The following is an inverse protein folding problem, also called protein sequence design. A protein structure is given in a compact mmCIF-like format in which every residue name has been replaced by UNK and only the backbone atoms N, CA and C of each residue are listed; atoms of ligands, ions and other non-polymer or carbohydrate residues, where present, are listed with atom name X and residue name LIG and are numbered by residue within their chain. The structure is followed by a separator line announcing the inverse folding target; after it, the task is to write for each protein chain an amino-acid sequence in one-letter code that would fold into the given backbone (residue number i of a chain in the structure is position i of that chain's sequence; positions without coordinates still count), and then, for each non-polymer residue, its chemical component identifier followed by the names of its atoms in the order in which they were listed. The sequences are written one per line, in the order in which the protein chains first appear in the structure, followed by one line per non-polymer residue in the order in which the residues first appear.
data_IF_231813874579
#
_entry.id   IF_231813874579
#
_cell.length_a   1.000
_cell.length_b   1.000
_cell.length_c   1.000
_cell.angle_alpha   90.00
_cell.angle_beta   90.00
_cell.angle_gamma   90.00
#
_symmetry.space_group_name_H-M   'P 1'
#
loop_
_entity.id
_entity.type
_entity.pdbx_description
1 polymer ?
#
# COMPACT_ATOMS: atom_id res chain seq x y z
N UNK A 1 0.53 -26.45 0.58
CA UNK A 1 0.92 -25.14 1.31
C UNK A 1 1.65 -23.97 0.15
N UNK A 2 0.54 -23.12 -0.54
CA UNK A 2 0.65 -22.08 -1.03
C UNK A 2 1.87 -20.78 -0.17
N UNK A 3 2.86 -20.60 -1.07
CA UNK A 3 3.58 -19.64 -0.40
C UNK A 3 2.97 -18.41 -0.12
N UNK A 4 2.58 -17.92 0.80
CA UNK A 4 2.07 -16.83 1.52
C UNK A 4 2.92 -15.85 0.76
N UNK A 5 4.17 -15.28 0.61
CA UNK A 5 5.11 -14.37 -0.17
C UNK A 5 4.99 -14.48 -1.42
N UNK A 6 4.73 -14.17 -2.57
CA UNK A 6 4.98 -14.42 -3.69
C UNK A 6 6.54 -14.12 -4.18
N UNK A 7 7.36 -14.89 -5.55
CA UNK A 7 8.38 -14.29 -6.27
C UNK A 7 7.94 -13.06 -6.95
N UNK A 8 6.74 -12.69 -7.72
CA UNK A 8 5.82 -11.78 -8.86
C UNK A 8 4.81 -10.96 -8.18
N UNK A 9 4.77 -11.13 -6.81
CA UNK A 9 3.57 -10.50 -6.20
C UNK A 9 3.83 -10.25 -4.70
N UNK A 10 3.03 -9.39 -4.39
CA UNK A 10 3.06 -8.88 -2.73
C UNK A 10 2.73 -10.10 -1.80
N UNK A 11 1.93 -11.22 -2.67
CA UNK A 11 1.37 -12.44 -1.48
C UNK A 11 0.04 -12.87 -1.96
N UNK A 12 -0.43 -14.23 -1.03
CA UNK A 12 -1.99 -13.78 -1.20
C UNK A 12 -3.00 -12.38 -0.70
N UNK A 13 -4.02 -13.19 -1.09
CA UNK A 13 -4.79 -11.55 -0.62
C UNK A 13 -5.07 -12.20 1.20
N UNK A 14 -5.45 -13.31 1.34
CA UNK A 14 -5.10 -13.58 2.58
C UNK A 14 -4.27 -13.12 3.73
N UNK A 15 -3.12 -13.38 3.06
CA UNK A 15 -1.67 -12.98 3.68
C UNK A 15 -1.77 -11.28 4.12
N UNK A 16 -1.69 -10.63 2.59
CA UNK A 16 -1.82 -9.01 2.53
C UNK A 16 -2.83 -9.07 3.89
N UNK A 17 -3.82 -8.91 3.71
CA UNK A 17 -5.11 -8.57 4.39
C UNK A 17 -5.29 -9.15 6.04
N UNK A 18 -4.47 -10.09 6.37
CA UNK A 18 -4.16 -10.75 7.88
C UNK A 18 -3.10 -9.72 8.55
N UNK A 19 -1.94 -9.62 7.95
CA UNK A 19 -0.76 -8.81 8.12
C UNK A 19 -1.52 -7.32 8.63
N UNK A 20 -1.68 -6.88 7.48
CA UNK A 20 -2.62 -5.17 7.06
C UNK A 20 -3.49 -5.10 8.44
N UNK A 21 -4.24 -6.13 8.33
CA UNK A 21 -5.36 -6.07 9.86
C UNK A 21 -5.13 -6.47 11.10
N UNK A 22 -3.73 -6.63 11.12
CA UNK A 22 -3.11 -7.39 12.26
C UNK A 22 -1.98 -5.88 12.94
N UNK A 23 -1.89 -4.91 11.71
CA UNK A 23 -0.89 -3.49 11.97
C UNK A 23 -1.67 -2.05 12.02
N UNK A 24 -3.13 -2.48 11.14
CA UNK A 24 -3.77 -1.11 11.00
C UNK A 24 -4.52 -0.96 12.73
N UNK A 25 -4.66 0.57 13.09
CA UNK A 25 -5.20 0.81 14.31
C UNK A 25 -6.33 1.73 14.15
N UNK A 26 -7.11 1.56 12.92
CA UNK A 26 -8.40 2.69 12.59
C UNK A 26 -9.22 1.39 12.44
N UNK A 27 -10.47 0.59 12.84
CA UNK A 27 -11.39 -0.35 12.83
C UNK A 27 -12.14 0.19 11.46
N UNK A 28 -12.35 1.40 10.87
CA UNK A 28 -13.06 1.19 9.62
C UNK A 28 -12.15 1.23 8.55
N UNK A 29 -11.09 1.16 8.80
CA UNK A 29 -10.21 0.97 7.26
C UNK A 29 -9.50 -0.34 7.43
N UNK A 30 -10.34 -1.54 8.46
CA UNK A 30 -10.10 -2.95 8.24
C UNK A 30 -10.32 -3.43 6.90
N UNK A 31 -9.57 -4.62 5.77
CA UNK A 31 -9.62 -5.33 4.59
C UNK A 31 -10.87 -6.38 5.41
N UNK A 32 -11.34 -6.76 4.40
CA UNK A 32 -12.35 -7.73 4.38
C UNK A 32 -11.24 -9.35 4.59
N UNK A 33 -11.57 -10.53 4.84
CA UNK A 33 -10.88 -11.58 5.26
C UNK A 33 -10.80 -12.35 3.79
N UNK A 34 -12.05 -12.18 2.95
CA UNK A 34 -11.29 -12.04 1.13
C UNK A 34 -11.80 -11.51 0.14
N UNK A 35 -11.21 -11.52 -0.90
CA UNK A 35 -11.39 -10.26 -1.95
C UNK A 35 -11.54 -11.63 -3.07
N UNK A 36 -12.32 -10.89 -4.65
CA UNK A 36 -12.44 -11.48 -5.59
C UNK A 36 -11.27 -10.90 -6.28
N UNK A 37 -10.95 -11.84 -7.07
CA UNK A 37 -10.13 -11.34 -8.70
C UNK A 37 -10.34 -10.63 -9.07
N UNK A 38 -9.78 -9.49 -9.94
CA UNK A 38 -9.83 -8.10 -10.56
C UNK A 38 -9.28 -7.04 -9.97
N UNK A 39 -9.34 -6.24 -10.42
CA UNK A 39 -9.55 -4.45 -9.59
C UNK A 39 -10.55 -4.41 -8.61
N UNK A 40 -10.22 -4.33 -7.12
CA UNK A 40 -10.94 -4.10 -6.01
C UNK A 40 -10.64 -2.82 -5.06
N UNK A 41 -11.88 -2.53 -4.55
CA UNK A 41 -11.39 -0.76 -4.49
C UNK A 41 -12.28 -1.12 -2.94
N UNK A 42 -11.69 -1.05 -1.53
CA UNK A 42 -11.47 -1.51 -0.62
C UNK A 42 -11.78 0.10 0.46
N UNK A 43 -11.22 1.12 0.12
CA UNK A 43 -12.19 2.40 0.25
C UNK A 43 -12.02 3.20 -0.84
N UNK A 44 -13.30 4.15 -0.73
CA UNK A 44 -13.20 5.09 -1.30
C UNK A 44 -13.73 6.24 -0.92
N UNK A 45 -13.24 7.07 0.14
CA UNK A 45 -13.54 8.28 0.52
C UNK A 45 -13.01 9.86 0.56
N UNK A 46 -13.18 10.70 1.42
CA UNK A 46 -12.46 11.92 1.12
C UNK A 46 -11.09 11.99 1.58
N UNK A 47 -10.84 10.83 2.48
CA UNK A 47 -9.20 10.92 3.19
C UNK A 47 -8.52 9.42 2.22
N UNK A 48 -8.69 8.93 2.01
CA UNK A 48 -7.91 7.49 1.66
C UNK A 48 -8.95 6.95 0.14
N UNK A 49 -8.23 6.88 -0.92
CA UNK A 49 -9.21 5.63 -1.73
C UNK A 49 -7.81 4.66 -2.06
N UNK A 50 -8.42 3.50 -1.82
CA UNK A 50 -7.24 2.00 -1.79
C UNK A 50 -7.65 1.24 -2.36
N UNK A 51 -7.13 0.58 -3.56
CA UNK A 51 -7.70 -0.52 -4.02
C UNK A 51 -6.28 -1.35 -4.48
N UNK A 52 -6.86 -2.54 -4.97
CA UNK A 52 -6.09 -3.65 -5.42
C UNK A 52 -5.96 -4.50 -6.13
N UNK A 53 -5.19 -4.72 -7.05
CA UNK A 53 -5.12 -5.55 -8.39
C UNK A 53 -5.35 -6.89 -7.49
N UNK A 54 -6.23 -7.78 -7.99
CA UNK A 54 -5.88 -9.32 -7.39
C UNK A 54 -5.81 -10.10 -8.36
N UNK A 55 -5.03 -11.57 -8.61
CA UNK A 55 -5.01 -12.30 -9.95
C UNK A 55 -4.77 -13.80 -9.01
N UNK A 56 -5.80 -14.25 -9.25
CA UNK A 56 -5.25 -15.82 -8.87
C UNK A 56 -5.45 -15.68 -7.47
N UNK A 57 -6.19 -15.19 -6.59
CA UNK A 57 -5.91 -14.58 -5.05
C UNK A 57 -4.77 -14.07 -4.83
N UNK A 58 -4.07 -13.81 -5.90
CA UNK A 58 -2.95 -13.18 -5.11
C UNK A 58 -2.68 -11.80 -5.38
N UNK A 59 -1.84 -10.54 -4.91
CA UNK A 59 -1.74 -9.31 -4.80
C UNK A 59 -0.53 -8.96 -5.64
N UNK A 60 -1.41 -8.56 -6.75
CA UNK A 60 -0.39 -7.74 -7.89
C UNK A 60 0.71 -6.48 -7.68
N UNK A 61 -0.78 -5.67 -7.48
CA UNK A 61 -0.41 -4.34 -7.06
C UNK A 61 -1.60 -3.64 -5.82
N UNK A 62 -0.66 -2.70 -5.05
CA UNK A 62 -1.74 -2.13 -3.95
C UNK A 62 -1.61 -0.83 -4.61
N UNK A 63 -2.77 0.24 -4.73
CA UNK A 63 -2.71 1.47 -5.28
C UNK A 63 -3.56 2.25 -3.93
N UNK A 64 -2.89 3.62 -3.47
CA UNK A 64 -3.53 4.28 -2.23
C UNK A 64 -3.09 5.54 -2.95
N UNK A 65 -4.21 6.36 -3.03
CA UNK A 65 -4.70 7.66 -3.28
C UNK A 65 -5.04 8.42 -1.98
N UNK A 66 -4.50 9.84 -1.65
CA UNK A 66 -4.91 10.69 -0.49
C UNK A 66 -4.49 11.87 -1.10
N UNK A 67 -5.62 13.03 -1.09
CA UNK A 67 -5.21 14.48 -0.64
C UNK A 67 -5.01 14.78 0.70
N UNK A 68 -4.81 14.23 1.87
CA UNK A 68 -3.99 14.66 2.49
C UNK A 68 -2.75 13.65 3.50
N UNK A 69 -1.71 13.58 2.30
CA UNK A 69 -0.59 13.18 2.55
C UNK A 69 -0.09 13.36 3.76
N UNK A 70 0.11 14.20 5.03
CA UNK A 70 0.33 14.33 5.95
C UNK A 70 -0.32 14.00 6.89
N UNK A 71 -2.16 13.73 6.51
CA UNK A 71 -2.77 13.17 7.83
C UNK A 71 -2.30 12.01 8.54
N UNK A 72 -2.71 11.86 9.95
CA UNK A 72 -2.63 10.40 10.62
C UNK A 72 -3.22 9.32 9.89
N UNK A 73 -4.49 9.84 9.62
CA UNK A 73 -5.38 8.70 8.63
C UNK A 73 -4.48 8.12 7.48
N UNK A 74 -3.84 8.69 6.69
CA UNK A 74 -2.90 8.32 5.38
C UNK A 74 -1.47 7.23 6.42
N UNK A 75 -0.93 8.08 7.14
CA UNK A 75 -0.02 7.32 8.03
C UNK A 75 -0.28 5.98 8.15
N UNK A 76 -1.41 5.92 9.04
CA UNK A 76 -1.60 4.74 9.66
C UNK A 76 -2.55 3.29 9.02
N UNK A 77 -3.18 3.79 7.66
CA UNK A 77 -3.28 3.10 6.54
C UNK A 77 -2.38 2.47 5.85
N UNK A 78 -1.50 3.25 5.45
CA UNK A 78 0.15 2.94 4.82
C UNK A 78 1.05 2.27 6.12
N UNK A 79 1.21 1.95 7.28
CA UNK A 79 1.51 1.49 8.29
C UNK A 79 1.01 -0.19 8.76
N UNK A 80 -0.22 0.10 7.94
CA UNK A 80 -1.05 -1.20 8.14
C UNK A 80 -0.17 -2.22 7.07
N UNK A 81 0.51 -2.07 5.58
CA UNK A 81 0.81 -2.40 5.00
C UNK A 81 2.57 -2.68 5.14
N UNK A 82 2.92 -2.33 6.41
CA UNK A 82 4.33 -3.20 7.00
C UNK A 82 4.45 -4.31 6.97
N UNK A 83 4.60 -5.14 5.74
CA UNK A 83 4.50 -6.56 5.80
C UNK A 83 5.47 -7.47 6.85
N UNK A 84 5.59 -6.82 7.58
CA UNK A 84 6.75 -7.54 8.68
C UNK A 84 7.83 -7.13 8.51
N UNK A 85 8.20 -5.80 7.49
CA UNK A 85 9.24 -5.52 6.93
C UNK A 85 9.77 -4.59 7.91
N UNK A 86 10.97 -4.08 8.52
CA UNK A 86 11.30 -2.54 8.97
C UNK A 86 11.66 -1.76 8.11
N UNK A 87 11.11 -1.81 6.91
CA UNK A 87 10.83 -0.80 6.16
C UNK A 87 10.44 0.28 5.60
N UNK A 88 9.93 0.69 6.99
CA UNK A 88 9.12 1.99 7.25
C UNK A 88 9.89 3.07 7.03
N UNK A 89 11.46 3.13 7.57
CA UNK A 89 12.50 3.90 7.79
C UNK A 89 12.84 4.47 6.67
N UNK A 90 12.86 3.92 5.67
CA UNK A 90 13.46 3.81 3.97
C UNK A 90 12.36 4.16 2.80
N UNK A 91 11.10 4.06 3.03
CA UNK A 91 9.92 4.11 2.55
C UNK A 91 9.60 5.41 3.21
N UNK A 92 9.32 5.55 4.41
CA UNK A 92 8.91 6.88 5.00
C UNK A 92 10.25 8.31 4.07
N UNK A 93 11.44 7.90 4.15
CA UNK A 93 12.29 8.74 3.48
C UNK A 93 11.89 9.21 1.52
N UNK A 94 11.09 8.07 0.87
CA UNK A 94 11.07 8.25 -0.55
C UNK A 94 10.05 8.86 -0.57
N UNK A 95 8.81 8.87 0.52
CA UNK A 95 7.67 9.30 0.69
C UNK A 95 7.85 10.80 0.88
N UNK A 96 8.88 11.30 2.06
CA UNK A 96 9.40 12.57 1.44
C UNK A 96 9.89 13.30 0.63
N UNK A 97 10.53 12.88 -0.32
CA UNK A 97 11.38 13.47 -1.44
C UNK A 97 9.91 13.73 -2.37
N UNK A 98 9.13 12.64 -2.54
CA UNK A 98 7.92 12.98 -3.73
C UNK A 98 6.84 14.20 -3.10
N UNK A 99 6.94 14.53 -1.66
CA UNK A 99 5.99 15.24 -1.01
C UNK A 99 6.63 16.55 -1.08
N UNK A 100 8.22 16.86 -0.71
CA UNK A 100 9.00 17.84 -0.52
C UNK A 100 9.29 18.50 -2.60
N UNK A 101 9.31 17.72 -2.94
CA UNK A 101 9.18 18.02 -4.75
C UNK A 101 7.87 18.34 -5.26
N UNK A 102 6.93 17.66 -5.11
CA UNK A 102 5.89 17.60 -5.82
C UNK A 102 5.66 16.70 -7.15
N UNK A 103 6.96 15.53 -7.17
CA UNK A 103 6.81 14.87 -7.72
C UNK A 103 6.79 13.07 -7.39
N UNK A 104 7.36 12.45 -8.62
CA UNK A 104 7.91 10.79 -8.36
C UNK A 104 8.59 10.27 -7.82
N UNK A 105 8.71 9.26 -6.45
CA UNK A 105 10.15 8.97 -6.12
C UNK A 105 9.66 7.58 -5.85
N UNK A 106 10.63 6.64 -5.90
CA UNK A 106 10.47 5.41 -5.65
C UNK A 106 11.71 5.08 -5.09
N UNK A 107 11.62 3.48 -4.28
CA UNK A 107 12.63 2.93 -3.62
C UNK A 107 12.15 1.22 -3.47
N UNK A 108 12.99 0.31 -3.54
CA UNK A 108 12.77 -0.88 -3.13
C UNK A 108 13.38 -1.37 -1.47
N UNK A 109 12.34 -2.59 -0.66
CA UNK A 109 12.93 -3.03 -0.06
C UNK A 109 12.37 -4.11 -0.11
N UNK A 110 13.54 -5.33 0.57
CA UNK A 110 12.91 -6.74 0.47
C UNK A 110 12.03 -7.22 -0.88
N UNK A 111 12.63 -6.31 -1.71
CA UNK A 111 11.89 -6.71 -3.48
C UNK A 111 10.57 -5.96 -3.09
N UNK A 112 10.48 -5.81 -2.37
CA UNK A 112 8.47 -4.59 -2.29
C UNK A 112 9.16 -3.01 -3.18
N UNK A 113 9.10 -2.73 -4.45
CA UNK A 113 8.93 -1.30 -4.59
C UNK A 113 8.00 -0.47 -4.05
N UNK A 114 8.16 0.90 -3.23
CA UNK A 114 6.93 1.73 -3.19
C UNK A 114 7.78 2.74 -4.01
N UNK A 115 6.42 3.23 -5.09
CA UNK A 115 6.03 4.01 -5.84
C UNK A 115 5.34 5.48 -5.29
N UNK A 116 6.10 6.38 -5.15
CA UNK A 116 4.97 7.30 -4.90
C UNK A 116 5.36 8.79 -5.85
N UNK A 117 3.96 9.26 -6.16
CA UNK A 117 3.83 10.72 -6.66
C UNK A 117 2.45 11.15 -6.02
N UNK A 118 3.71 12.56 -5.70
CA UNK A 118 2.67 13.65 -5.22
C UNK A 118 2.32 14.66 -6.53
N UNK A 119 1.05 15.12 -6.23
CA UNK A 119 1.06 15.83 -7.43
C UNK A 119 0.84 17.42 -7.08
N UNK A 120 1.22 18.68 -7.66
CA UNK A 120 0.88 20.27 -7.23
C UNK A 120 -0.16 20.77 -6.41
N UNK A 121 -1.20 19.42 -6.70
CA UNK A 121 -2.40 19.80 -5.68
C UNK A 121 -2.05 19.16 -4.21
N UNK A 122 -1.25 18.14 -3.77
CA UNK A 122 -1.18 17.69 -2.53
C UNK A 122 -1.83 16.20 -2.64
N UNK A 123 -1.69 15.82 -3.85
CA UNK A 123 -2.58 15.02 -4.33
C UNK A 123 -1.60 13.53 -3.94
N UNK A 124 -1.45 12.64 -3.55
CA UNK A 124 -0.24 11.92 -3.19
C UNK A 124 -0.89 10.39 -3.91
N UNK A 125 -0.31 9.92 -4.59
CA UNK A 125 -0.22 8.53 -5.35
C UNK A 125 0.80 7.65 -4.80
N UNK A 126 0.09 6.15 -4.18
CA UNK A 126 1.18 5.67 -3.74
C UNK A 126 0.90 4.18 -4.49
N UNK A 127 1.60 3.15 -5.06
CA UNK A 127 1.72 2.08 -5.26
C UNK A 127 2.94 0.92 -5.03
N UNK A 128 2.29 -0.08 -4.33
CA UNK A 128 3.17 -1.21 -3.71
C UNK A 128 3.18 -2.33 -5.54
N UNK A 129 4.13 -2.76 -5.56
CA UNK A 129 4.55 -3.97 -6.23
C UNK A 129 5.74 -4.54 -5.89
N UNK A 130 6.17 -5.94 -6.53
CA UNK A 130 7.37 -6.61 -6.16
C UNK A 130 7.94 -5.36 -7.28
N UNK A 131 9.50 -5.71 -6.69
CA UNK A 131 10.11 -5.27 -7.94
C UNK A 131 10.65 -5.91 -8.65
N UNK A 132 11.05 -5.95 -9.65
CA UNK A 132 11.50 -6.66 -11.09
C UNK A 132 13.03 -6.95 -11.06
#
# INVERSE_FOLDING_TARGET
MTRELGANDLGTYEYVSRVYNENIQLPDYKLPTTAEDGTQVFFDNSDIYLSMEIQDERVQKITMVTPKPQSLTYMRVFEGFEFGMEALGTWINTYNRSIASHGPASDAVNGILASYNTTKDNVLTVHLTREK
#
